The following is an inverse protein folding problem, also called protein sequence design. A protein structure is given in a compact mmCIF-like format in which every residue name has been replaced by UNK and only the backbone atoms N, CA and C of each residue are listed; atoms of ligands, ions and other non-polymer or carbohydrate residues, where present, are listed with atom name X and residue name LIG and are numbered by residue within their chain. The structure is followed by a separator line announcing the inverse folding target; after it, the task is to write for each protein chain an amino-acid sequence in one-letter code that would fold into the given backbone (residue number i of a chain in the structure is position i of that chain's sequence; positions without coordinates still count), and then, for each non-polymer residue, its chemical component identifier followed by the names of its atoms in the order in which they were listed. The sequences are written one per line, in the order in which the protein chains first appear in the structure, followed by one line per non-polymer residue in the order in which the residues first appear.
data_IF_501510490947
#
_entry.id   IF_501510490947
#
_cell.length_a   1.000
_cell.length_b   1.000
_cell.length_c   1.000
_cell.angle_alpha   90.00
_cell.angle_beta   90.00
_cell.angle_gamma   90.00
#
_symmetry.space_group_name_H-M   'P 1'
#
loop_
_entity.id
_entity.type
_entity.pdbx_description
1 polymer ?
#
# COMPACT_ATOMS: atom_id res chain seq x y z
N UNK A 1 56.22 11.35 -4.77
CA UNK A 1 54.93 11.35 -4.38
C UNK A 1 54.65 11.25 -2.52
N UNK A 2 53.84 12.18 -1.98
CA UNK A 2 53.84 11.87 -0.77
C UNK A 2 52.73 11.09 -0.20
N UNK A 3 53.09 10.07 0.44
CA UNK A 3 52.01 9.09 0.93
C UNK A 3 51.33 9.42 2.05
N UNK A 4 51.39 10.82 2.16
CA UNK A 4 49.78 11.24 3.39
C UNK A 4 48.59 11.47 1.80
N UNK A 5 49.20 12.19 0.94
CA UNK A 5 48.22 12.29 -0.13
C UNK A 5 47.87 11.18 -0.97
N UNK A 6 47.92 9.89 -1.01
CA UNK A 6 47.37 9.02 -1.39
C UNK A 6 46.56 8.33 -0.40
N UNK A 7 46.85 8.27 1.01
CA UNK A 7 45.70 7.71 2.13
C UNK A 7 44.47 8.92 1.95
N UNK A 8 44.66 10.29 2.15
CA UNK A 8 43.49 10.86 2.08
C UNK A 8 42.87 10.80 1.31
N UNK A 9 43.35 10.23 -0.55
CA UNK A 9 42.96 10.19 -1.84
C UNK A 9 41.78 8.40 -1.31
N UNK A 10 42.48 7.85 -0.73
CA UNK A 10 41.41 6.37 -0.65
C UNK A 10 41.07 6.21 0.66
N UNK A 11 41.06 7.41 1.73
CA UNK A 11 39.52 7.35 2.56
C UNK A 11 38.82 7.92 1.97
N UNK A 12 39.08 9.24 1.05
CA UNK A 12 37.59 9.68 0.58
C UNK A 12 36.73 8.97 -0.67
N UNK A 13 37.38 8.19 -1.10
CA UNK A 13 36.95 7.01 -2.17
C UNK A 13 36.12 6.11 -0.90
N UNK A 14 36.69 5.64 -0.11
CA UNK A 14 36.06 4.44 0.48
C UNK A 14 34.65 4.93 1.08
N UNK A 15 34.87 6.02 1.81
CA UNK A 15 33.26 6.66 2.18
C UNK A 15 32.56 7.54 1.10
N UNK A 16 33.02 7.55 0.18
CA UNK A 16 31.94 8.18 -1.25
C UNK A 16 31.45 6.26 -1.35
N UNK A 17 32.12 5.20 -1.73
CA UNK A 17 31.21 4.41 -1.97
C UNK A 17 30.37 3.43 -0.75
N UNK A 18 30.51 3.30 0.61
CA UNK A 18 29.78 3.50 1.72
C UNK A 18 28.60 3.65 1.16
N UNK A 19 28.72 5.16 1.10
CA UNK A 19 27.51 6.37 1.01
C UNK A 19 26.14 5.88 -0.50
N UNK A 20 26.86 5.28 -1.10
CA UNK A 20 26.17 4.82 -2.07
C UNK A 20 24.98 3.52 -2.32
N UNK A 21 25.83 2.79 -1.00
CA UNK A 21 24.93 1.07 -0.90
C UNK A 21 23.87 1.66 -0.07
N UNK A 22 23.54 2.40 0.53
CA UNK A 22 22.65 2.69 1.53
C UNK A 22 21.19 3.51 1.16
N UNK A 23 20.26 2.32 0.98
CA UNK A 23 19.03 3.23 0.19
C UNK A 23 18.40 4.48 1.52
N UNK A 24 18.40 5.52 1.20
CA UNK A 24 18.12 6.29 1.99
C UNK A 24 16.14 6.51 2.31
N UNK A 25 15.82 5.55 1.66
CA UNK A 25 14.66 5.19 2.26
C UNK A 25 14.48 3.26 2.66
N UNK A 26 14.43 3.57 4.43
CA UNK A 26 13.55 2.39 4.89
C UNK A 26 13.21 1.58 3.93
N UNK A 27 13.72 0.09 4.00
CA UNK A 27 12.51 -0.78 3.46
C UNK A 27 11.45 -0.92 3.72
N UNK A 28 10.64 -0.85 2.74
CA UNK A 28 9.16 -0.82 3.15
C UNK A 28 8.97 -2.04 4.23
N UNK A 29 7.79 -1.71 5.23
CA UNK A 29 7.69 -2.83 6.57
C UNK A 29 6.61 -3.75 5.80
N UNK A 30 5.76 -3.27 4.75
CA UNK A 30 5.04 -4.18 4.78
C UNK A 30 3.87 -3.72 3.14
N UNK A 31 3.85 -4.92 1.90
CA UNK A 31 3.09 -4.58 1.17
C UNK A 31 1.25 -4.66 1.36
N UNK A 32 0.70 -3.62 0.70
CA UNK A 32 -0.68 -3.46 0.50
C UNK A 32 -0.87 -3.51 -0.91
N UNK A 33 -2.16 -4.60 -1.15
CA UNK A 33 -2.81 -4.70 -2.45
C UNK A 33 -3.90 -4.92 -2.54
N UNK A 34 -4.77 -4.28 -3.52
CA UNK A 34 -5.90 -5.15 -3.82
C UNK A 34 -5.94 -5.45 -4.36
N UNK A 35 -7.25 -7.02 -3.85
CA UNK A 35 -6.91 -8.09 -4.35
C UNK A 35 -8.79 -8.36 -5.02
N UNK A 36 -9.10 -8.87 -6.05
CA UNK A 36 -8.08 -9.89 -7.07
C UNK A 36 -7.59 -8.78 -8.04
N UNK A 37 -7.85 -7.80 -7.87
CA UNK A 37 -7.50 -6.85 -9.23
C UNK A 37 -6.49 -5.22 -8.55
N UNK A 38 -5.64 -4.69 -9.11
CA UNK A 38 -5.47 -3.17 -8.23
C UNK A 38 -5.75 -2.24 -8.04
N UNK A 39 -6.78 -2.38 -9.28
CA UNK A 39 -7.55 -0.86 -9.16
C UNK A 39 -8.54 -0.52 -8.11
N UNK A 40 -9.23 0.26 -7.99
CA UNK A 40 -10.66 0.22 -7.50
C UNK A 40 -11.53 0.26 -8.84
N UNK A 41 -12.70 -0.30 -8.91
CA UNK A 41 -13.64 -0.24 -9.95
C UNK A 41 -15.14 -0.50 -9.25
N UNK A 42 -15.74 0.44 -10.73
CA UNK A 42 -17.04 0.32 -10.03
C UNK A 42 -17.94 0.25 -11.73
N UNK A 43 -19.19 -0.32 -12.10
CA UNK A 43 -19.80 -0.98 -12.98
C UNK A 43 -21.23 -0.19 -12.98
N UNK A 44 -21.25 0.21 -14.43
CA UNK A 44 -22.86 0.77 -14.39
C UNK A 44 -23.60 0.36 -15.49
N UNK A 45 -24.61 -0.25 -15.08
CA UNK A 45 -25.97 -0.85 -15.72
C UNK A 45 -26.63 -0.03 -16.65
N UNK A 46 -27.30 -0.61 -17.23
CA UNK A 46 -28.13 -0.47 -18.63
C UNK A 46 -29.23 0.75 -18.40
N UNK A 47 -29.74 0.89 -16.75
CA UNK A 47 -30.15 1.41 -16.01
C UNK A 47 -29.61 2.73 -15.50
N UNK A 48 -28.77 2.86 -15.50
CA UNK A 48 -27.83 3.76 -14.94
C UNK A 48 -27.16 3.79 -13.59
N UNK A 49 -27.70 2.39 -12.49
CA UNK A 49 -27.08 2.39 -11.68
C UNK A 49 -25.84 1.97 -11.61
N UNK A 50 -25.48 2.63 -10.37
CA UNK A 50 -23.41 2.17 -9.94
C UNK A 50 -23.40 1.26 -9.11
N UNK A 51 -22.88 0.17 -9.69
CA UNK A 51 -21.99 -1.00 -8.29
C UNK A 51 -21.02 -0.72 -8.58
N UNK A 52 -20.36 -0.50 -6.98
CA UNK A 52 -18.77 -0.52 -6.78
C UNK A 52 -18.70 -1.99 -6.52
N UNK A 53 -17.31 -2.08 -7.14
CA UNK A 53 -16.99 -3.82 -6.92
C UNK A 53 -16.19 -3.85 -5.97
N UNK A 54 -16.63 -4.53 -5.17
CA UNK A 54 -16.30 -4.80 -3.58
C UNK A 54 -14.80 -5.44 -3.82
N UNK A 55 -13.33 -5.28 -3.37
CA UNK A 55 -12.29 -5.56 -3.07
C UNK A 55 -11.98 -5.64 -2.00
N UNK A 56 -10.76 -6.51 -1.40
CA UNK A 56 -10.26 -6.96 -0.44
C UNK A 56 -9.05 -6.07 -0.01
N UNK A 57 -8.53 -5.75 0.92
CA UNK A 57 -7.28 -5.24 1.65
C UNK A 57 -6.45 -6.58 1.74
N UNK A 58 -5.19 -6.77 0.98
CA UNK A 58 -4.54 -7.91 1.15
C UNK A 58 -3.39 -7.32 1.65
N UNK A 59 -2.89 -7.67 3.50
CA UNK A 59 -1.73 -6.93 3.31
C UNK A 59 -0.41 -8.36 3.90
N UNK A 60 0.22 -7.79 3.88
CA UNK A 60 1.95 -8.86 3.90
C UNK A 60 2.58 -8.09 4.42
N UNK A 61 3.51 -8.59 5.46
CA UNK A 61 4.91 -8.40 5.47
C UNK A 61 5.91 -8.37 4.55
N UNK A 62 6.86 -7.58 5.17
CA UNK A 62 8.20 -7.42 4.44
C UNK A 62 9.22 -8.28 5.10
N UNK A 63 10.22 -9.07 4.34
CA UNK A 63 10.82 -10.25 5.06
C UNK A 63 11.82 -9.80 5.91
N UNK A 64 11.35 -10.49 7.22
CA UNK A 64 12.23 -9.91 8.23
C UNK A 64 11.36 -9.16 9.25
N UNK A 65 10.60 -8.45 8.48
CA UNK A 65 10.12 -7.34 9.26
C UNK A 65 9.02 -7.94 10.56
N UNK A 66 8.91 -7.36 11.99
CA UNK A 66 8.08 -8.31 12.87
C UNK A 66 6.60 -8.53 12.15
N UNK A 67 5.70 -8.51 13.13
CA UNK A 67 4.27 -8.98 13.12
C UNK A 67 3.73 -7.56 13.36
N UNK A 68 2.41 -6.79 12.91
CA UNK A 68 2.15 -5.23 12.75
C UNK A 68 0.74 -5.52 12.72
N UNK A 69 0.03 -4.61 13.48
CA UNK A 69 -1.40 -4.60 14.02
C UNK A 69 -1.94 -3.16 12.75
N UNK A 70 -2.57 -3.59 12.13
CA UNK A 70 -3.55 -2.34 11.35
C UNK A 70 -4.27 -1.79 12.28
N UNK A 71 -4.48 -0.13 12.79
CA UNK A 71 -5.57 0.10 13.45
C UNK A 71 -6.34 1.07 13.19
N UNK A 72 -6.09 1.61 11.30
CA UNK A 72 -7.00 2.42 11.20
C UNK A 72 -6.01 2.76 9.40
N UNK A 73 -7.51 3.70 8.67
CA UNK A 73 -7.22 3.78 7.89
C UNK A 73 -7.91 5.20 7.57
N UNK A 74 -7.02 6.16 6.14
CA UNK A 74 -7.70 7.05 5.95
C UNK A 74 -7.41 7.40 3.90
N UNK A 75 -8.26 7.81 3.48
CA UNK A 75 -8.33 7.27 2.15
C UNK A 75 -8.16 8.95 1.48
N UNK A 76 -7.71 9.31 0.54
CA UNK A 76 -8.19 10.17 0.01
C UNK A 76 -8.16 10.38 -1.50
N UNK A 77 -9.21 11.15 -2.36
CA UNK A 77 -9.04 10.84 -3.76
C UNK A 77 -9.10 12.20 -4.33
N UNK A 78 -8.07 11.86 -5.77
CA UNK A 78 -7.55 12.88 -6.52
C UNK A 78 -8.16 12.60 -7.72
N UNK A 79 -8.50 13.50 -8.90
CA UNK A 79 -8.39 13.61 -10.13
C UNK A 79 -7.09 13.30 -10.91
N UNK A 80 -6.82 13.22 -12.44
CA UNK A 80 -5.90 13.04 -13.07
C UNK A 80 -4.79 14.28 -12.74
N UNK A 81 -5.29 15.54 -12.15
CA UNK A 81 -4.31 16.83 -11.98
C UNK A 81 -3.87 16.63 -10.52
N UNK A 82 -4.83 16.10 -9.74
CA UNK A 82 -3.96 15.78 -8.02
C UNK A 82 -5.10 16.90 -7.33
N UNK A 83 -6.56 17.05 -8.11
CA UNK A 83 -7.19 17.81 -7.53
C UNK A 83 -7.72 17.52 -6.48
N UNK A 84 -8.03 17.77 -4.71
CA UNK A 84 -9.00 16.78 -4.14
C UNK A 84 -10.06 16.29 -4.45
N UNK A 85 -10.76 15.87 -4.65
CA UNK A 85 -12.39 15.02 -4.92
C UNK A 85 -13.22 14.37 -3.73
N UNK A 86 -12.63 13.98 -2.90
CA UNK A 86 -13.44 13.42 -1.43
C UNK A 86 -12.23 13.09 -0.41
N UNK A 87 -12.62 12.54 0.47
CA UNK A 87 -11.87 11.17 1.52
C UNK A 87 -12.71 10.96 2.09
N UNK A 88 -12.50 9.42 3.07
CA UNK A 88 -12.83 9.08 3.89
C UNK A 88 -11.94 8.59 5.06
N UNK A 89 -12.27 8.72 6.33
CA UNK A 89 -11.49 8.10 7.42
C UNK A 89 -12.00 7.27 8.56
N UNK A 90 -11.58 6.08 8.63
CA UNK A 90 -12.13 5.23 9.88
C UNK A 90 -11.04 5.95 10.90
N UNK A 91 -11.56 6.00 12.35
CA UNK A 91 -11.22 6.26 13.78
C UNK A 91 -10.16 5.89 13.88
N UNK A 92 -9.12 5.95 14.49
CA UNK A 92 -8.16 5.93 14.96
C UNK A 92 -8.15 4.68 15.68
N UNK A 93 -8.16 3.35 15.50
CA UNK A 93 -8.59 2.25 15.73
C UNK A 93 -9.84 1.52 15.50
N UNK A 94 -10.69 2.07 14.57
CA UNK A 94 -11.61 1.67 13.75
C UNK A 94 -11.18 0.25 13.22
N UNK A 95 -10.22 0.25 12.89
CA UNK A 95 -9.67 -1.47 12.02
C UNK A 95 -9.01 -2.25 13.37
N UNK A 96 -8.83 -3.33 13.04
CA UNK A 96 -7.86 -4.33 13.90
C UNK A 96 -7.70 -5.47 12.80
N UNK A 97 -6.49 -5.33 11.96
CA UNK A 97 -6.29 -5.91 11.19
C UNK A 97 -4.50 -6.90 11.57
N UNK A 98 -4.61 -7.63 12.18
CA UNK A 98 -3.32 -8.28 12.56
C UNK A 98 -2.63 -8.73 11.08
N UNK A 99 -1.34 -8.49 11.21
CA UNK A 99 -0.63 -8.99 9.54
C UNK A 99 0.58 -9.60 10.46
N UNK A 100 1.24 -11.02 9.82
CA UNK A 100 1.73 -11.81 10.74
C UNK A 100 3.46 -11.37 10.14
N UNK A 101 4.54 -11.98 10.76
CA UNK A 101 5.58 -11.64 10.49
C UNK A 101 6.49 -11.64 9.12
N UNK A 102 7.13 -10.91 8.97
CA UNK A 102 7.98 -11.44 7.29
C UNK A 102 9.22 -13.16 7.79
N UNK A 103 8.15 -13.81 8.17
CA UNK A 103 8.87 -15.23 8.46
C UNK A 103 7.73 -16.02 7.39
N UNK A 104 8.86 -17.17 6.62
CA UNK A 104 8.29 -18.51 6.27
C UNK A 104 9.27 -19.50 7.18
N UNK A 105 8.25 -20.53 7.23
CA UNK A 105 8.89 -22.11 7.79
C UNK A 105 7.96 -23.05 7.76
N UNK A 106 8.25 -24.80 7.89
CA UNK A 106 7.33 -25.23 7.30
C UNK A 106 6.04 -25.72 7.59
N UNK A 107 5.59 -25.40 9.21
CA UNK A 107 4.40 -25.58 9.33
C UNK A 107 3.99 -23.93 10.74
N UNK A 108 3.36 -22.81 8.97
CA UNK A 108 2.93 -21.35 9.92
C UNK A 108 1.69 -22.09 10.76
N UNK A 109 1.86 -21.15 11.37
CA UNK A 109 0.66 -20.95 12.73
C UNK A 109 -0.83 -20.39 11.51
N UNK A 110 -1.76 -20.87 11.70
CA UNK A 110 -2.33 -20.28 10.32
C UNK A 110 -2.85 -18.89 10.94
N UNK A 111 -3.15 -18.18 12.18
CA UNK A 111 -3.11 -16.76 12.18
C UNK A 111 -1.98 -15.86 12.53
N UNK A 112 -1.06 -16.17 13.60
CA UNK A 112 0.32 -15.83 13.99
C UNK A 112 1.35 -15.79 12.49
N UNK A 113 0.95 -16.33 11.59
CA UNK A 113 1.90 -17.07 10.60
C UNK A 113 3.49 -17.71 11.45
N UNK A 114 4.38 -17.73 10.58
CA UNK A 114 5.87 -18.18 11.44
C UNK A 114 6.12 -16.76 12.07
N UNK A 115 7.30 -17.22 13.08
CA UNK A 115 7.84 -15.95 13.54
C UNK A 115 9.29 -16.03 13.93
N UNK A 116 10.84 -15.85 14.29
CA UNK A 116 11.84 -15.90 14.38
C UNK A 116 12.96 -16.96 15.27
N UNK A 117 11.32 -17.60 16.07
CA UNK A 117 11.77 -18.89 17.08
C UNK A 117 10.81 -19.87 16.33
N UNK A 118 10.42 -19.47 15.38
CA UNK A 118 9.71 -20.81 14.61
C UNK A 118 10.49 -22.07 14.11
N UNK A 119 10.49 -23.29 14.36
CA UNK A 119 11.63 -24.31 13.77
C UNK A 119 11.87 -24.09 12.76
N UNK A 120 13.19 -24.13 12.06
CA UNK A 120 13.27 -24.00 10.62
C UNK A 120 12.91 -22.64 9.77
N UNK A 121 12.73 -21.36 10.76
CA UNK A 121 12.18 -20.53 10.25
C UNK A 121 13.11 -19.71 9.24
N UNK A 122 13.09 -18.98 8.13
CA UNK A 122 14.22 -18.18 7.58
C UNK A 122 13.08 -16.69 6.90
N UNK A 123 14.01 -15.22 7.19
CA UNK A 123 13.17 -14.03 6.79
C UNK A 123 12.65 -14.06 4.98
N UNK A 124 11.22 -14.65 5.00
CA UNK A 124 10.82 -14.46 3.51
C UNK A 124 9.93 -13.17 4.04
N UNK A 125 8.26 -12.94 2.24
CA UNK A 125 7.33 -12.24 2.91
C UNK A 125 6.58 -13.24 3.71
N UNK A 126 5.89 -12.60 4.62
CA UNK A 126 4.71 -13.37 5.84
C UNK A 126 3.48 -13.83 5.52
N UNK A 127 3.00 -14.64 5.50
CA UNK A 127 1.47 -14.82 5.51
C UNK A 127 0.59 -14.08 5.23
N UNK A 128 -0.03 -13.84 4.09
CA UNK A 128 -0.66 -12.66 3.62
C UNK A 128 -2.44 -12.96 4.29
N UNK A 129 -2.40 -11.86 5.14
CA UNK A 129 -3.86 -11.45 5.55
C UNK A 129 -4.62 -10.86 4.38
N UNK A 130 -5.74 -11.48 4.48
CA UNK A 130 -6.68 -10.72 3.39
C UNK A 130 -8.05 -10.05 4.71
N UNK A 131 -8.37 -9.10 4.19
CA UNK A 131 -9.34 -8.05 4.87
C UNK A 131 -10.69 -8.46 3.85
N UNK A 132 -11.36 -10.05 4.07
CA UNK A 132 -12.40 -10.58 3.21
C UNK A 132 -13.96 -9.48 4.35
N UNK A 133 -13.72 -9.32 5.31
CA UNK A 133 -15.34 -8.30 5.87
C UNK A 133 -14.32 -6.82 5.99
N UNK A 134 -14.92 -6.61 4.78
CA UNK A 134 -15.11 -5.24 5.04
C UNK A 134 -16.94 -4.39 4.62
N UNK A 135 -17.33 -4.48 5.73
CA UNK A 135 -18.88 -2.92 5.67
C UNK A 135 -17.94 -1.69 4.96
N UNK A 136 -16.79 -1.62 4.48
CA UNK A 136 -15.95 -0.61 4.32
C UNK A 136 -16.19 -0.56 3.00
N UNK A 137 -16.78 0.30 2.27
CA UNK A 137 -16.63 0.98 0.87
C UNK A 137 -15.75 1.65 0.56
N UNK A 138 -14.49 1.15 0.08
CA UNK A 138 -13.00 2.21 -0.22
C UNK A 138 -13.47 2.50 -1.62
N UNK A 139 -14.99 2.76 -2.09
CA UNK A 139 -15.13 4.09 -3.27
C UNK A 139 -16.16 4.75 -3.00
N UNK A 140 -16.20 5.74 -2.13
CA UNK A 140 -17.84 6.41 -2.06
C UNK A 140 -18.42 6.44 -3.64
N UNK A 141 -19.64 6.67 -3.19
CA UNK A 141 -20.63 6.51 -4.85
C UNK A 141 -20.13 8.25 -5.59
N UNK A 142 -19.78 9.23 -4.56
CA UNK A 142 -20.12 10.41 -4.58
C UNK A 142 -18.56 10.74 -5.64
N UNK A 143 -17.71 10.01 -5.13
CA UNK A 143 -16.68 10.35 -6.10
C UNK A 143 -16.38 9.11 -7.40
N UNK A 144 -17.56 8.19 -7.32
CA UNK A 144 -17.65 7.42 -8.78
C UNK A 144 -18.25 8.26 -9.92
N UNK A 145 -19.58 8.96 -8.73
CA UNK A 145 -20.52 10.17 -10.07
C UNK A 145 -19.53 11.01 -10.54
N UNK A 146 -18.62 11.80 -10.15
CA UNK A 146 -17.63 13.07 -10.47
C UNK A 146 -16.36 12.35 -11.50
N UNK A 147 -16.46 11.19 -11.34
CA UNK A 147 -15.11 10.44 -12.02
C UNK A 147 -15.87 10.05 -13.26
N UNK A 148 -17.36 9.42 -13.10
CA UNK A 148 -18.10 9.31 -14.22
C UNK A 148 -18.45 10.29 -15.30
N UNK A 149 -18.37 11.23 -14.59
CA UNK A 149 -19.11 12.66 -15.25
C UNK A 149 -17.47 13.03 -16.09
N UNK A 150 -16.39 13.21 -15.67
CA UNK A 150 -15.51 13.27 -15.69
C UNK A 150 -14.88 12.70 -17.32
N UNK A 151 -14.72 10.92 -17.26
CA UNK A 151 -14.51 9.84 -17.76
C UNK A 151 -15.38 10.40 -19.20
N UNK A 152 -16.84 11.08 -18.95
CA UNK A 152 -17.50 10.82 -20.04
C UNK A 152 -17.17 12.33 -20.88
N UNK A 153 -16.97 13.49 -20.42
CA UNK A 153 -16.59 14.48 -21.20
C UNK A 153 -15.13 14.08 -21.82
N UNK A 154 -13.94 13.37 -21.06
CA UNK A 154 -12.98 13.15 -21.59
C UNK A 154 -13.21 12.39 -23.53
N UNK A 155 -14.38 11.10 -22.71
CA UNK A 155 -14.39 10.64 -24.25
C UNK A 155 -15.30 11.67 -25.19
N UNK A 156 -15.71 12.44 -24.63
CA UNK A 156 -16.21 13.50 -26.17
C UNK A 156 -15.08 14.02 -26.86
N UNK A 157 -14.26 14.92 -25.74
CA UNK A 157 -13.26 15.54 -26.27
C UNK A 157 -11.60 14.74 -26.88
N UNK A 158 -12.27 13.73 -27.08
CA UNK A 158 -11.34 12.92 -27.39
C UNK A 158 -9.60 12.94 -26.74
N UNK A 159 -9.98 13.43 -25.50
CA UNK A 159 -8.69 13.37 -24.36
C UNK A 159 -8.25 12.87 -23.87
N UNK A 160 -7.04 11.51 -23.61
CA UNK A 160 -6.71 10.91 -22.41
C UNK A 160 -6.87 11.32 -20.71
N UNK A 161 -7.90 10.76 -20.30
CA UNK A 161 -7.87 11.86 -18.48
C UNK A 161 -6.27 10.93 -18.39
N UNK A 162 -5.88 11.60 -17.50
CA UNK A 162 -4.94 10.95 -16.46
C UNK A 162 -5.27 10.82 -15.13
N UNK A 163 -4.91 9.69 -14.89
CA UNK A 163 -5.77 8.28 -14.15
C UNK A 163 -6.52 9.20 -13.15
N UNK A 164 -7.65 8.79 -12.21
CA UNK A 164 -8.22 9.05 -11.09
C UNK A 164 -7.54 7.99 -10.03
N UNK A 165 -7.30 8.71 -8.70
CA UNK A 165 -6.74 7.65 -7.86
C UNK A 165 -7.21 7.92 -6.85
N UNK A 166 -6.50 7.29 -5.69
CA UNK A 166 -7.05 7.32 -3.80
C UNK A 166 -5.67 7.24 -3.61
N UNK A 167 -5.16 7.47 -2.83
CA UNK A 167 -4.08 7.85 -1.42
C UNK A 167 -4.62 6.94 -0.28
N UNK A 168 -4.58 5.83 0.12
CA UNK A 168 -4.75 5.06 1.19
C UNK A 168 -3.27 5.10 2.06
N UNK A 169 -3.87 5.90 3.36
CA UNK A 169 -2.88 5.58 4.67
C UNK A 169 -3.41 5.32 5.72
N UNK A 170 -2.37 4.08 5.87
CA UNK A 170 -2.58 3.17 6.98
C UNK A 170 -1.95 3.20 7.93
N UNK A 171 -2.36 3.52 9.14
CA UNK A 171 -1.44 3.37 10.59
C UNK A 171 -1.96 1.67 11.44
N UNK A 172 -0.68 1.69 11.75
CA UNK A 172 -0.40 0.53 12.66
C UNK A 172 0.45 0.61 13.58
N UNK A 173 1.06 -0.42 14.20
CA UNK A 173 1.72 -0.51 14.94
C UNK A 173 2.63 -2.05 15.00
N UNK A 174 4.06 -1.68 15.46
CA UNK A 174 4.75 -3.20 15.25
C UNK A 174 5.43 -2.70 16.75
N UNK A 175 6.50 -4.10 16.87
CA UNK A 175 7.60 -3.97 17.47
C UNK A 175 8.55 -2.81 17.59
N UNK A 176 8.53 -2.31 16.31
CA UNK A 176 9.53 -1.02 16.66
C UNK A 176 8.77 0.46 16.87
N UNK A 177 7.41 0.35 17.07
CA UNK A 177 6.32 1.50 17.36
C UNK A 177 5.52 1.73 16.21
N UNK A 178 4.74 3.15 16.18
CA UNK A 178 3.88 3.22 15.51
C UNK A 178 4.45 3.31 13.96
N UNK A 179 3.88 3.08 12.96
CA UNK A 179 4.04 3.75 11.63
C UNK A 179 2.64 3.68 10.87
N UNK A 180 3.02 4.60 9.52
CA UNK A 180 2.29 4.79 8.45
C UNK A 180 2.91 4.19 7.14
N UNK A 181 1.56 3.67 6.41
CA UNK A 181 2.15 3.41 5.01
C UNK A 181 1.02 3.79 4.02
N UNK A 182 1.63 4.85 3.20
CA UNK A 182 0.12 5.44 2.12
C UNK A 182 0.51 4.26 0.50
N UNK A 183 -0.58 4.17 0.15
CA UNK A 183 -0.78 3.18 -0.95
C UNK A 183 -1.37 4.18 -2.34
N UNK A 184 -1.16 4.15 -3.31
CA UNK A 184 -2.20 4.96 -4.28
C UNK A 184 -2.71 3.65 -5.30
N UNK A 185 -4.30 3.56 -5.38
CA UNK A 185 -4.66 2.70 -6.19
C UNK A 185 -5.19 3.47 -6.88
N UNK A 186 -5.01 3.11 -8.08
CA UNK A 186 -6.23 3.95 -9.71
C UNK A 186 -7.17 4.01 -9.37
N UNK A 187 -8.29 4.62 -9.53
CA UNK A 187 -9.72 4.46 -9.97
C UNK A 187 -10.12 3.89 -11.71
N UNK A 188 -10.67 2.59 -11.74
CA UNK A 188 -10.55 2.10 -13.32
C UNK A 188 -11.87 2.69 -13.13
N UNK A 189 -12.36 3.24 -14.66
CA UNK A 189 -13.87 3.58 -15.35
C UNK A 189 -13.99 1.83 -15.23
N UNK A 190 -15.66 1.94 -15.88
CA UNK A 190 -16.36 0.90 -16.05
C UNK A 190 -15.99 0.40 -17.27
N UNK A 191 -16.07 -0.92 -18.35
CA UNK A 191 -15.94 -1.23 -19.53
C UNK A 191 -17.37 -1.07 -20.18
#
# INVERSE_FOLDING_TARGET
MNRLLLRVATAAVLIASLAACSPLTPPERMTVRLDPVGDLGYEVDNSGAITVTTRALAFQSSAGSPAATITGAEVNYYDGDGVWQGGWNSERNGLSVFVPAGFACEAPDAVMGCSRTSPGSFPAPGQENVLTQSSVQFLPSEVVERHLVASMDASVSGVTMPGWYGEFTFHGYDAMGEFEITKTFFIAAPN
#
